data_IF_202713362227
#
_entry.id   IF_202713362227
#
_cell.length_a   1.000
_cell.length_b   1.000
_cell.length_c   1.000
_cell.angle_alpha   90.00
_cell.angle_beta   90.00
_cell.angle_gamma   90.00
#
_symmetry.space_group_name_H-M   'P 1'
#
loop_
_entity.id
_entity.type
_entity.pdbx_description
1 polymer ?
#
# COMPACT_ATOMS: atom_id res chain seq x y z
N UNK A 1 16.15 21.13 15.88
CA UNK A 1 17.28 19.67 16.07
C UNK A 1 18.09 19.12 14.65
N UNK A 2 19.18 20.00 13.92
CA UNK A 2 19.47 19.29 12.91
C UNK A 2 20.85 18.31 12.96
N UNK A 3 20.75 17.19 12.06
CA UNK A 3 21.33 16.10 11.94
C UNK A 3 21.56 15.08 13.25
N UNK A 4 20.59 15.49 13.86
CA UNK A 4 20.42 14.47 15.29
C UNK A 4 20.50 12.83 15.09
N UNK A 5 20.76 11.92 16.04
CA UNK A 5 20.67 10.57 15.79
C UNK A 5 20.16 10.14 16.67
N UNK A 6 19.05 9.55 16.47
CA UNK A 6 18.56 8.98 17.74
C UNK A 6 18.32 7.23 17.21
N UNK A 7 19.20 7.06 18.45
CA UNK A 7 18.97 5.52 18.49
C UNK A 7 17.96 4.73 19.65
N UNK A 8 17.26 5.50 20.20
CA UNK A 8 16.22 4.64 20.94
C UNK A 8 15.10 5.71 21.05
N UNK A 9 14.68 6.33 19.56
CA UNK A 9 13.10 7.06 19.52
C UNK A 9 13.34 8.35 19.97
N UNK A 10 12.32 9.22 19.80
CA UNK A 10 12.10 10.34 20.79
C UNK A 10 10.48 10.13 21.07
N UNK A 11 9.72 10.44 22.22
CA UNK A 11 8.72 11.22 22.72
C UNK A 11 8.45 12.09 22.90
N UNK A 12 7.64 13.43 22.02
CA UNK A 12 7.02 14.34 22.13
C UNK A 12 5.71 14.85 22.73
N UNK A 13 5.43 13.95 23.34
CA UNK A 13 3.82 14.15 23.67
C UNK A 13 3.73 14.77 24.79
N UNK A 14 4.56 15.08 25.78
CA UNK A 14 4.48 15.69 26.90
C UNK A 14 5.81 17.02 26.61
N UNK A 15 5.95 17.08 25.96
CA UNK A 15 6.42 18.36 25.74
C UNK A 15 6.03 19.73 25.30
N UNK A 16 6.27 20.70 25.87
CA UNK A 16 5.84 21.88 25.90
C UNK A 16 6.78 23.09 24.36
N UNK A 17 6.07 22.47 23.44
CA UNK A 17 7.08 22.82 22.12
C UNK A 17 6.76 24.36 22.16
N UNK A 18 7.41 25.29 22.59
CA UNK A 18 7.25 26.75 22.79
C UNK A 18 7.07 27.53 21.39
N UNK A 19 8.79 27.04 20.43
CA UNK A 19 8.86 27.20 18.95
C UNK A 19 8.96 25.99 18.41
N UNK A 20 8.74 26.03 16.81
CA UNK A 20 9.03 25.26 16.00
C UNK A 20 10.42 24.45 16.13
N UNK A 21 10.23 23.48 16.38
CA UNK A 21 10.86 22.35 16.45
C UNK A 21 11.20 21.81 14.62
N UNK A 22 12.99 21.85 14.24
CA UNK A 22 13.55 21.58 13.11
C UNK A 22 13.62 20.26 13.11
N UNK A 23 13.52 19.08 12.03
CA UNK A 23 13.89 17.94 11.75
C UNK A 23 14.42 17.06 10.66
N UNK A 24 15.49 18.80 10.17
CA UNK A 24 16.26 18.30 9.00
C UNK A 24 17.29 17.52 8.71
N UNK A 25 17.32 16.17 8.78
CA UNK A 25 18.27 15.34 8.21
C UNK A 25 18.72 14.67 9.72
N UNK A 26 17.32 14.16 10.27
CA UNK A 26 17.23 13.38 11.21
C UNK A 26 17.23 12.08 10.73
N UNK A 27 18.33 11.30 11.18
CA UNK A 27 18.78 9.68 11.22
C UNK A 27 18.15 9.38 12.33
N UNK A 28 18.18 7.82 12.18
CA UNK A 28 17.95 6.59 12.78
C UNK A 28 16.09 6.54 13.51
N UNK A 29 15.74 7.49 13.13
CA UNK A 29 14.17 7.42 14.01
C UNK A 29 12.85 6.36 13.27
N UNK A 30 13.87 5.68 12.17
CA UNK A 30 13.08 4.54 11.56
C UNK A 30 13.62 3.32 11.70
N UNK A 31 14.04 3.51 12.61
CA UNK A 31 14.64 2.22 13.42
C UNK A 31 13.84 1.52 14.15
N UNK A 32 13.97 -0.34 13.85
CA UNK A 32 13.23 -0.89 14.56
C UNK A 32 13.00 -0.62 16.31
N UNK A 33 13.92 -0.46 16.82
CA UNK A 33 14.37 0.70 18.06
C UNK A 33 13.71 2.17 18.23
N UNK A 34 13.72 2.73 17.59
CA UNK A 34 13.10 3.74 17.66
C UNK A 34 11.88 3.87 17.75
N UNK A 35 11.37 2.84 16.80
CA UNK A 35 9.78 2.96 16.13
C UNK A 35 9.01 2.52 17.91
N UNK A 36 9.73 1.59 18.73
CA UNK A 36 9.02 1.06 19.94
C UNK A 36 8.96 2.81 20.60
N UNK A 37 9.59 3.03 20.76
CA UNK A 37 9.54 4.07 21.67
C UNK A 37 9.38 5.83 21.59
N UNK A 38 8.94 6.00 20.37
CA UNK A 38 8.44 7.08 19.44
C UNK A 38 6.64 6.68 19.11
N UNK A 39 6.04 7.75 20.18
CA UNK A 39 4.46 8.01 19.69
C UNK A 39 4.48 8.59 18.77
N UNK A 40 2.87 8.09 18.22
CA UNK A 40 2.14 8.27 16.93
C UNK A 40 2.47 9.96 16.81
N UNK A 41 1.93 10.56 17.57
CA UNK A 41 2.04 11.97 17.58
C UNK A 41 3.04 13.07 17.66
N UNK A 42 4.30 12.38 18.24
CA UNK A 42 5.60 12.58 17.22
C UNK A 42 5.46 12.22 15.99
N UNK A 43 5.48 11.20 15.37
CA UNK A 43 5.92 11.24 14.00
C UNK A 43 4.69 12.43 13.28
N UNK A 44 3.78 12.61 13.77
CA UNK A 44 2.46 13.97 13.20
C UNK A 44 3.21 15.48 12.99
N UNK A 45 3.69 15.36 14.12
CA UNK A 45 4.46 17.04 14.60
C UNK A 45 5.93 16.47 13.39
N UNK A 46 6.73 15.88 13.41
CA UNK A 46 7.55 15.67 12.67
C UNK A 46 7.51 15.70 10.88
N UNK A 47 6.42 15.07 10.27
CA UNK A 47 5.77 15.27 9.32
C UNK A 47 5.04 16.70 8.90
N UNK A 48 4.48 17.45 10.01
CA UNK A 48 3.64 18.68 9.84
C UNK A 48 5.18 19.75 9.64
N UNK A 49 6.64 19.23 10.37
CA UNK A 49 7.58 20.08 10.35
C UNK A 49 8.11 20.02 8.23
N UNK A 50 8.23 18.60 8.02
CA UNK A 50 8.83 18.73 6.55
C UNK A 50 7.53 19.14 5.61
N UNK A 51 6.62 18.99 5.80
CA UNK A 51 5.40 20.06 5.08
C UNK A 51 5.68 21.11 4.64
N UNK A 52 5.67 21.81 5.90
CA UNK A 52 6.15 23.36 6.14
C UNK A 52 7.58 23.77 5.18
N UNK A 53 8.22 23.19 5.22
CA UNK A 53 9.89 23.52 4.47
C UNK A 53 9.51 22.72 2.82
N UNK A 54 8.51 22.13 2.49
CA UNK A 54 8.10 21.61 1.12
C UNK A 54 8.61 20.48 1.32
N UNK A 55 9.63 18.97 2.17
CA UNK A 55 9.97 18.67 1.76
C UNK A 55 8.76 17.17 1.86
N UNK A 56 8.12 16.99 1.07
CA UNK A 56 7.36 16.27 0.35
C UNK A 56 7.75 14.29 0.77
N UNK A 57 8.92 13.83 0.30
CA UNK A 57 9.01 13.07 0.12
C UNK A 57 10.02 12.56 1.68
N UNK A 58 10.03 13.31 2.69
CA UNK A 58 9.84 12.40 3.85
C UNK A 58 9.20 13.51 4.78
N UNK A 59 8.40 14.34 4.64
CA UNK A 59 6.69 14.23 4.89
C UNK A 59 6.33 12.90 4.72
N UNK A 60 6.00 12.38 3.57
CA UNK A 60 5.06 11.26 3.13
C UNK A 60 5.96 10.03 4.00
N UNK A 61 6.93 9.92 4.28
CA UNK A 61 8.11 8.82 5.41
C UNK A 61 7.21 8.72 6.45
N UNK A 62 7.43 9.89 7.14
CA UNK A 62 6.63 10.16 8.46
C UNK A 62 5.33 9.66 8.86
N UNK A 63 4.66 10.57 7.48
CA UNK A 63 3.36 9.95 7.69
C UNK A 63 2.85 8.68 7.39
N UNK A 64 4.08 7.80 6.86
CA UNK A 64 3.81 6.20 6.61
C UNK A 64 4.12 5.56 7.93
N UNK A 65 4.54 6.24 8.79
CA UNK A 65 5.42 5.86 10.29
C UNK A 65 4.14 6.13 11.09
N UNK A 66 3.44 7.44 11.02
CA UNK A 66 2.36 7.70 11.95
C UNK A 66 1.45 6.48 12.09
N UNK A 67 0.72 6.03 10.81
CA UNK A 67 0.02 4.82 10.34
C UNK A 67 0.25 3.71 10.72
N UNK A 68 1.86 3.64 10.32
CA UNK A 68 1.73 2.32 11.24
C UNK A 68 1.85 2.07 12.75
N UNK A 69 1.97 3.00 13.70
CA UNK A 69 1.66 3.57 14.72
C UNK A 69 0.41 3.16 15.21
N UNK A 70 -0.23 4.01 14.43
CA UNK A 70 -1.79 4.16 14.64
C UNK A 70 -2.54 2.33 14.39
N UNK A 71 -1.69 1.64 13.35
CA UNK A 71 -2.09 0.15 13.60
C UNK A 71 -1.56 -0.74 14.39
N UNK A 72 -0.57 -0.66 15.25
CA UNK A 72 -0.23 -1.13 16.59
C UNK A 72 -1.34 -0.59 17.73
N UNK A 73 -1.68 0.15 17.57
CA UNK A 73 -2.58 0.55 18.60
C UNK A 73 -4.35 0.22 18.61
N UNK A 74 -4.12 -1.03 19.63
CA UNK A 74 -5.49 -2.04 20.20
C UNK A 74 -6.55 -1.34 20.30
N UNK A 75 -6.52 0.05 20.51
CA UNK A 75 -7.61 0.79 20.73
C UNK A 75 -8.69 0.76 19.46
N UNK A 76 -8.08 0.90 18.38
CA UNK A 76 -9.06 1.54 17.29
C UNK A 76 -9.83 0.48 17.05
N UNK A 77 -10.78 1.23 16.46
CA UNK A 77 -11.78 0.10 16.08
C UNK A 77 -12.11 -0.63 14.91
N UNK A 78 -11.99 -2.24 14.97
CA UNK A 78 -11.82 -3.31 13.95
C UNK A 78 -11.87 -2.91 12.52
N UNK A 79 -12.55 -1.80 11.91
CA UNK A 79 -13.01 -1.42 10.83
C UNK A 79 -11.50 -0.49 10.57
N UNK A 80 -11.67 0.56 11.40
CA UNK A 80 -10.67 1.30 10.74
C UNK A 80 -9.08 0.73 11.12
N UNK A 81 -8.65 -0.31 11.64
CA UNK A 81 -7.69 -1.15 11.69
C UNK A 81 -7.76 -1.89 10.38
N UNK A 82 -8.93 -2.70 9.81
CA UNK A 82 -8.85 -3.18 8.63
C UNK A 82 -7.88 -2.43 7.26
N UNK A 83 -9.22 -1.10 7.56
CA UNK A 83 -8.78 -0.42 6.40
C UNK A 83 -7.33 0.08 6.24
N UNK A 84 -6.70 0.69 7.45
CA UNK A 84 -5.34 0.91 7.32
C UNK A 84 -4.45 -0.76 6.77
N UNK A 85 -4.61 -1.73 7.30
CA UNK A 85 -4.29 -2.96 6.93
C UNK A 85 -3.88 -3.06 5.15
N UNK A 86 -4.97 -3.21 4.94
CA UNK A 86 -5.87 -3.24 3.60
C UNK A 86 -4.65 -2.02 2.71
N UNK A 87 -4.63 -0.58 2.99
CA UNK A 87 -3.36 0.52 2.84
C UNK A 87 -2.10 -0.53 2.82
N UNK A 88 -1.72 -0.53 4.11
CA UNK A 88 -0.56 -1.14 4.17
C UNK A 88 0.05 -2.74 3.39
N UNK A 89 -0.92 -3.33 3.19
CA UNK A 89 -0.93 -4.70 2.60
C UNK A 89 -0.91 -4.55 0.63
N UNK A 90 -1.66 -3.69 0.38
CA UNK A 90 -1.39 -3.48 -0.96
C UNK A 90 -0.78 -2.37 -1.79
N UNK A 91 0.00 -1.48 -0.79
CA UNK A 91 0.79 0.06 -1.27
C UNK A 91 1.32 0.50 -0.01
N UNK A 92 1.45 0.08 1.14
CA UNK A 92 2.74 0.20 2.29
C UNK A 92 2.86 1.62 2.40
N UNK A 93 0.98 1.86 2.33
CA UNK A 93 0.66 3.60 2.87
C UNK A 93 0.98 4.33 1.45
N UNK A 94 1.02 3.53 0.54
CA UNK A 94 1.08 4.95 -0.63
C UNK A 94 2.48 5.28 -1.05
N UNK A 95 3.55 4.41 -0.63
CA UNK A 95 5.06 4.92 -0.64
C UNK A 95 5.37 3.88 -2.41
N UNK A 96 5.05 2.95 -2.12
CA UNK A 96 5.18 1.78 -3.15
C UNK A 96 4.49 1.55 -4.31
N UNK A 97 4.78 2.33 -5.53
CA UNK A 97 3.68 1.94 -7.11
C UNK A 97 4.10 0.30 -7.61
N UNK A 98 5.31 -0.23 -6.50
CA UNK A 98 5.65 -1.44 -7.75
C UNK A 98 4.65 -2.26 -6.88
N UNK A 99 4.06 -2.31 -5.70
CA UNK A 99 3.46 -3.24 -5.14
C UNK A 99 1.58 -3.47 -5.86
N UNK A 100 0.75 -1.87 -5.41
CA UNK A 100 -0.24 -2.35 -6.35
C UNK A 100 -0.33 -2.82 -7.74
N UNK A 101 1.08 -2.81 -8.82
CA UNK A 101 1.35 -3.25 -9.64
C UNK A 101 1.17 -5.02 -10.06
N UNK A 102 2.08 -5.24 -8.98
CA UNK A 102 2.43 -6.70 -8.85
C UNK A 102 0.67 -7.02 -8.20
N UNK A 103 -0.23 -6.65 -7.07
CA UNK A 103 -1.62 -7.21 -7.55
C UNK A 103 -2.24 -7.09 -8.15
N UNK A 104 -2.16 -6.31 -8.93
CA UNK A 104 -3.16 -6.16 -10.47
C UNK A 104 -2.69 -7.42 -11.29
N UNK A 105 -1.50 -7.71 -11.58
CA UNK A 105 -1.01 -8.59 -12.19
C UNK A 105 -1.77 -10.31 -11.71
N UNK A 106 -1.46 -10.05 -10.77
CA UNK A 106 -1.78 -10.69 -9.50
C UNK A 106 -3.42 -11.37 -9.61
N UNK A 107 -4.04 -10.56 -9.87
CA UNK A 107 -5.62 -10.87 -9.95
C UNK A 107 -5.96 -11.08 -10.66
N UNK A 108 -5.41 -10.52 -12.14
CA UNK A 108 -5.63 -10.83 -13.34
C UNK A 108 -5.53 -12.61 -13.83
N UNK A 109 -4.30 -12.51 -13.43
CA UNK A 109 -3.73 -14.50 -13.50
C UNK A 109 -4.65 -15.01 -12.46
N UNK A 110 -4.68 -14.98 -11.54
CA UNK A 110 -5.73 -15.43 -10.46
C UNK A 110 -7.43 -15.80 -10.81
N UNK A 111 -8.12 -14.84 -11.52
CA UNK A 111 -9.37 -14.78 -11.97
C UNK A 111 -9.19 -15.93 -13.46
N UNK A 112 -8.41 -15.59 -14.23
CA UNK A 112 -8.05 -16.77 -15.57
C UNK A 112 -7.56 -18.62 -14.72
N UNK A 113 -7.13 -18.53 -13.58
CA UNK A 113 -6.51 -19.77 -12.95
C UNK A 113 -7.98 -20.52 -12.75
N UNK A 114 -9.15 -19.54 -11.89
CA UNK A 114 -10.47 -19.59 -11.25
C UNK A 114 -11.15 -20.48 -12.77
N UNK A 115 -11.45 -19.47 -13.56
CA UNK A 115 -12.40 -20.05 -14.93
C UNK A 115 -12.00 -21.16 -15.11
N UNK A 116 -10.54 -21.05 -15.70
CA UNK A 116 -9.77 -22.49 -16.11
C UNK A 116 -9.29 -23.55 -14.86
N UNK A 117 -10.06 -23.29 -14.05
CA UNK A 117 -9.52 -24.57 -12.80
C UNK A 117 -9.89 -25.98 -13.55
N UNK A 118 -11.04 -26.24 -14.35
CA UNK A 118 -10.97 -26.99 -14.45
C UNK A 118 -10.48 -27.85 -15.55
N UNK A 119 -10.10 -27.02 -16.67
CA UNK A 119 -9.21 -27.22 -17.99
C UNK A 119 -7.86 -27.52 -17.15
N UNK A 120 -7.38 -26.96 -16.73
CA UNK A 120 -6.16 -26.87 -15.98
C UNK A 120 -5.76 -28.08 -15.22
N UNK A 121 -6.88 -28.48 -14.75
CA UNK A 121 -6.19 -29.96 -14.06
C UNK A 121 -6.58 -31.20 -15.09
N UNK A 122 -6.94 -30.88 -16.19
CA UNK A 122 -6.83 -31.89 -17.28
C UNK A 122 -5.64 -32.43 -17.76
N UNK A 123 -4.85 -31.10 -18.10
CA UNK A 123 -4.13 -30.54 -18.98
C UNK A 123 -2.96 -30.44 -18.29
N UNK A 124 -1.52 -30.77 -18.99
CA UNK A 124 0.22 -31.01 -18.66
C UNK A 124 0.46 -29.28 -18.44
N UNK A 125 1.02 -28.95 -17.21
CA UNK A 125 1.19 -27.86 -16.95
C UNK A 125 2.45 -27.63 -17.77
N UNK A 126 3.05 -28.43 -18.32
CA UNK A 126 4.68 -28.18 -18.61
C UNK A 126 4.25 -27.63 -20.15
N UNK A 127 3.04 -27.55 -21.07
CA UNK A 127 2.72 -26.45 -22.22
C UNK A 127 2.66 -25.45 -22.47
N UNK A 128 3.92 -24.77 -23.12
CA UNK A 128 3.93 -23.05 -23.00
C UNK A 128 3.15 -22.79 -23.91
N UNK A 129 2.05 -22.88 -24.91
CA UNK A 129 1.25 -22.69 -25.11
C UNK A 129 -0.06 -22.46 -24.46
N UNK A 130 -0.89 -23.23 -23.42
CA UNK A 130 -1.14 -23.20 -22.40
C UNK A 130 -0.75 -21.69 -21.34
N UNK A 131 0.44 -20.91 -21.05
CA UNK A 131 0.97 -20.09 -19.94
C UNK A 131 1.18 -18.69 -21.38
N UNK A 132 0.89 -18.81 -23.03
CA UNK A 132 0.91 -17.58 -23.81
C UNK A 132 -0.69 -17.35 -23.86
N UNK A 133 -1.34 -18.62 -23.51
CA UNK A 133 -3.01 -18.11 -23.30
C UNK A 133 -3.43 -17.44 -22.49
N UNK A 134 -3.15 -18.29 -21.13
CA UNK A 134 -3.76 -17.78 -20.02
C UNK A 134 -2.95 -16.23 -19.64
N UNK A 135 -1.81 -15.84 -20.13
CA UNK A 135 -1.25 -14.89 -19.87
C UNK A 135 -1.93 -13.28 -20.45
N UNK A 136 -2.54 -14.09 -22.00
CA UNK A 136 -2.91 -13.37 -23.44
C UNK A 136 -4.91 -12.77 -22.42
N UNK A 137 -5.25 -13.82 -21.70
CA UNK A 137 -6.47 -13.83 -20.85
C UNK A 137 -6.69 -12.65 -20.00
N UNK A 138 -5.17 -13.23 -19.02
CA UNK A 138 -5.19 -12.19 -17.63
C UNK A 138 -5.35 -10.74 -18.36
N UNK A 139 -4.19 -10.40 -19.27
CA UNK A 139 -4.65 -8.99 -19.53
C UNK A 139 -6.18 -8.23 -20.08
N UNK A 140 -7.24 -9.20 -20.26
CA UNK A 140 -8.24 -8.58 -20.61
C UNK A 140 -9.01 -8.71 -19.16
N UNK A 141 -8.68 -9.29 -18.19
CA UNK A 141 -9.40 -9.31 -16.71
C UNK A 141 -8.59 -8.07 -15.82
N UNK A 142 -7.58 -7.80 -16.28
CA UNK A 142 -6.57 -6.63 -15.48
C UNK A 142 -7.49 -5.31 -16.40
N UNK A 143 -7.85 -5.24 -17.65
CA UNK A 143 -8.72 -4.24 -18.03
C UNK A 143 -9.76 -3.94 -16.74
N UNK A 144 -10.02 -2.43 -16.70
CA UNK A 144 -11.66 -2.26 -15.82
C UNK A 144 -12.72 -2.60 -16.17
N UNK A 145 -12.49 -1.97 -17.72
CA UNK A 145 -13.37 -2.15 -18.49
C UNK A 145 -14.24 -3.25 -19.43
N UNK A 146 -12.98 -4.14 -19.51
CA UNK A 146 -13.79 -5.65 -19.93
C UNK A 146 -14.62 -6.07 -19.33
N UNK A 147 -15.35 -6.43 -19.84
CA UNK A 147 -16.78 -6.85 -19.76
C UNK A 147 -17.16 -8.26 -20.04
N UNK A 148 -16.93 -9.29 -19.48
CA UNK A 148 -17.10 -10.51 -20.22
C UNK A 148 -18.59 -11.17 -19.56
N UNK A 149 -19.21 -11.43 -20.51
CA UNK A 149 -20.25 -11.56 -20.20
C UNK A 149 -20.68 -13.16 -20.10
N UNK A 150 -20.14 -13.92 -20.16
CA UNK A 150 -19.61 -15.64 -19.63
C UNK A 150 -19.85 -16.12 -18.46
N UNK A 151 -18.53 -14.73 -17.64
CA UNK A 151 -18.19 -14.71 -16.67
C UNK A 151 -18.83 -13.97 -15.47
N UNK A 152 -19.78 -12.89 -16.14
CA UNK A 152 -21.12 -12.30 -15.54
C UNK A 152 -22.32 -13.01 -15.29
N UNK A 153 -22.56 -14.12 -16.33
CA UNK A 153 -24.12 -14.79 -16.63
C UNK A 153 -23.04 -16.15 -15.30
N UNK A 154 -22.04 -16.75 -15.42
CA UNK A 154 -21.89 -18.08 -14.68
C UNK A 154 -21.12 -17.87 -13.26
N UNK A 155 -20.37 -16.54 -13.12
CA UNK A 155 -20.01 -16.33 -11.53
C UNK A 155 -19.64 -14.67 -11.41
N UNK A 156 -21.26 -14.39 -11.18
CA UNK A 156 -20.96 -12.56 -11.29
C UNK A 156 -20.26 -12.37 -9.92
N UNK A 157 -20.47 -13.18 -8.77
CA UNK A 157 -19.84 -12.48 -7.21
C UNK A 157 -18.01 -12.31 -7.87
N UNK A 158 -17.56 -13.79 -8.84
CA UNK A 158 -15.78 -13.43 -9.10
C UNK A 158 -16.05 -12.15 -9.80
N UNK A 159 -16.58 -11.71 -10.77
CA UNK A 159 -16.65 -11.00 -11.58
C UNK A 159 -16.53 -9.62 -10.78
N UNK A 160 -17.65 -9.71 -10.22
CA UNK A 160 -17.93 -8.13 -9.00
C UNK A 160 -16.03 -7.89 -8.07
N UNK A 161 -15.97 -9.09 -7.68
CA UNK A 161 -15.13 -9.15 -6.49
C UNK A 161 -13.65 -8.26 -7.63
N UNK A 162 -13.37 -9.14 -8.96
CA UNK A 162 -12.15 -8.60 -9.60
C UNK A 162 -12.65 -7.50 -9.93
N UNK A 163 -13.89 -6.98 -10.48
CA UNK A 163 -13.45 -5.51 -10.17
C UNK A 163 -13.47 -4.06 -9.42
N UNK A 164 -13.93 -5.06 -7.95
CA UNK A 164 -13.93 -4.26 -7.06
C UNK A 164 -12.42 -3.99 -6.68
N UNK A 165 -11.53 -4.91 -6.80
CA UNK A 165 -10.40 -5.19 -5.99
C UNK A 165 -9.55 -4.37 -7.13
N UNK A 166 -9.68 -4.76 -8.49
CA UNK A 166 -9.17 -3.84 -9.87
C UNK A 166 -9.17 -2.57 -9.38
N UNK A 167 -10.61 -1.98 -9.39
CA UNK A 167 -10.84 -0.25 -9.19
C UNK A 167 -10.37 0.02 -8.12
N UNK A 168 -9.93 -0.59 -6.37
CA UNK A 168 -9.08 -0.21 -5.62
C UNK A 168 -7.80 0.11 -5.94
N UNK A 169 -7.70 -1.31 -6.42
CA UNK A 169 -5.57 -0.80 -6.79
C UNK A 169 -5.63 -0.19 -8.05
N UNK A 170 -5.94 -0.08 -8.63
CA UNK A 170 -5.76 1.35 -10.28
C UNK A 170 -5.46 2.45 -9.23
N UNK A 171 -6.24 3.18 -7.93
CA UNK A 171 -6.07 4.03 -7.42
C UNK A 171 -5.82 3.78 -6.69
N UNK A 172 -4.98 2.84 -5.37
CA UNK A 172 -3.55 2.89 -4.77
C UNK A 172 -2.69 2.37 -6.10
N UNK A 173 -2.43 2.26 -6.91
CA UNK A 173 -1.26 2.96 -7.56
C UNK A 173 -1.58 3.93 -8.49
N UNK A 174 -2.37 4.55 -8.76
CA UNK A 174 -2.32 6.50 -9.12
C UNK A 174 -2.05 7.16 -7.90
N UNK A 175 -2.20 7.05 -7.04
CA UNK A 175 -1.93 7.84 -5.57
C UNK A 175 -0.44 7.76 -5.29
N UNK A 176 0.20 6.63 -5.54
CA UNK A 176 1.51 6.04 -5.13
C UNK A 176 2.36 6.50 -5.95
N UNK A 177 2.07 6.87 -7.36
CA UNK A 177 2.59 7.39 -8.64
C UNK A 177 3.14 8.90 -8.57
N UNK A 178 1.82 9.00 -8.04
CA UNK A 178 1.25 10.88 -7.58
C UNK A 178 2.10 11.08 -6.51
N UNK A 179 2.67 10.56 -5.55
CA UNK A 179 3.39 10.56 -4.41
C UNK A 179 4.87 10.07 -4.65
N UNK A 180 5.34 9.66 -5.62
CA UNK A 180 6.81 9.60 -5.95
C UNK A 180 6.96 10.80 -7.22
N UNK A 181 6.06 10.53 -8.07
CA UNK A 181 7.15 11.84 -8.71
C UNK A 181 6.62 13.22 -8.68
N UNK A 182 5.76 14.00 -7.18
CA UNK A 182 6.11 15.18 -6.83
C UNK A 182 7.08 15.49 -6.13
N UNK A 183 8.44 15.12 -6.57
CA UNK A 183 9.56 15.75 -5.71
C UNK A 183 9.94 17.17 -6.06
#
# INVERSE_FOLDING_TARGET
MRRAKFYKGVDLDYTNIQEEMNFFAVENLDTKESKKETSQETYRIIKHNFEKIANKVEANKYHALELEKKLEDSNNPLSERLVLWFHWFFSRNGTNWMLPLFFIILIGMSTVLFIHLDSLVIQDFRNWDLWKRGLSESFKYIYILYKDNDLWDNHPIIFALNKFFLGYLYYQFLIAVRKDTRK
#
